data_IF_287138180327
#
_entry.id   IF_287138180327
#
_cell.length_a   1.000
_cell.length_b   1.000
_cell.length_c   1.000
_cell.angle_alpha   90.00
_cell.angle_beta   90.00
_cell.angle_gamma   90.00
#
_symmetry.space_group_name_H-M   'P 1'
#
loop_
_entity.id
_entity.type
_entity.pdbx_description
1 polymer ?
#
# COMPACT_ATOMS: atom_id res chain seq x y z
N UNK A 1 -7.93 -14.72 -13.25
CA UNK A 1 -7.99 -14.14 -11.68
C UNK A 1 -6.84 -13.10 -11.76
N UNK A 2 -7.17 -11.77 -11.59
CA UNK A 2 -6.11 -10.45 -11.80
C UNK A 2 -5.58 -10.90 -10.15
N UNK A 3 -4.23 -11.33 -10.01
CA UNK A 3 -4.08 -10.78 -8.07
C UNK A 3 -4.06 -9.34 -7.89
N UNK A 4 -4.85 -9.18 -6.85
CA UNK A 4 -4.63 -7.59 -6.75
C UNK A 4 -4.20 -7.09 -5.53
N UNK A 5 -3.13 -8.09 -5.23
CA UNK A 5 -2.22 -8.01 -3.89
C UNK A 5 -0.92 -7.41 -4.29
N UNK A 6 -0.65 -6.20 -2.99
CA UNK A 6 0.43 -5.71 -2.98
C UNK A 6 1.44 -6.03 -1.95
N UNK A 7 2.46 -6.09 -2.15
CA UNK A 7 3.13 -6.19 -0.68
C UNK A 7 3.57 -4.72 -0.26
N UNK A 8 4.37 -5.47 0.89
CA UNK A 8 4.34 -3.70 1.68
C UNK A 8 5.31 -2.97 1.51
N UNK A 9 6.46 -3.92 0.58
CA UNK A 9 7.55 -2.68 -0.08
C UNK A 9 7.34 -2.34 -1.00
N UNK A 10 6.29 -2.87 -1.90
CA UNK A 10 6.03 -2.23 -3.07
C UNK A 10 5.35 -0.89 -2.76
N UNK A 11 4.38 -0.97 -1.69
CA UNK A 11 3.79 0.15 -1.48
C UNK A 11 4.64 1.55 -0.72
N UNK A 12 5.94 0.69 -0.07
CA UNK A 12 6.76 1.65 0.68
C UNK A 12 7.49 2.38 -0.03
N UNK A 13 8.05 1.69 -1.43
CA UNK A 13 8.71 2.41 -2.14
C UNK A 13 7.57 2.89 -3.26
N UNK A 14 6.59 2.94 -3.75
CA UNK A 14 5.41 4.09 -4.16
C UNK A 14 5.57 5.09 -3.10
N UNK A 15 5.36 5.19 -1.86
CA UNK A 15 5.31 6.18 -0.70
C UNK A 15 6.48 7.02 -1.10
N UNK A 16 7.55 6.31 -0.85
CA UNK A 16 9.08 7.45 -1.49
C UNK A 16 9.12 8.22 -2.55
N UNK A 17 8.22 7.38 -3.51
CA UNK A 17 7.91 8.29 -4.87
C UNK A 17 7.01 9.55 -4.65
N UNK A 18 6.35 9.25 -3.47
CA UNK A 18 5.20 10.50 -3.65
C UNK A 18 5.47 11.64 -3.09
N UNK A 19 5.72 12.41 -3.15
CA UNK A 19 6.19 13.99 -2.34
C UNK A 19 5.95 14.01 -0.97
N UNK A 20 5.15 13.27 -0.16
CA UNK A 20 4.95 13.13 1.12
C UNK A 20 5.58 14.00 2.22
N UNK A 21 4.94 15.02 3.09
CA UNK A 21 6.54 15.61 4.08
C UNK A 21 7.05 14.51 4.84
N UNK A 22 8.22 14.77 5.14
CA UNK A 22 9.01 13.53 6.01
C UNK A 22 8.86 12.93 7.19
N UNK A 23 7.97 13.86 7.94
CA UNK A 23 7.68 13.40 8.97
C UNK A 23 6.79 12.05 9.15
N UNK A 24 5.60 12.16 7.76
CA UNK A 24 4.53 12.12 7.35
C UNK A 24 5.05 10.90 6.87
N UNK A 25 5.93 10.39 6.00
CA UNK A 25 6.64 9.43 5.27
C UNK A 25 7.10 8.38 6.40
N UNK A 26 8.14 9.40 7.04
CA UNK A 26 8.82 8.12 8.02
C UNK A 26 7.39 7.69 9.28
N UNK A 27 6.83 7.81 9.26
CA UNK A 27 5.69 7.47 10.29
C UNK A 27 5.10 6.50 9.58
N UNK A 28 4.63 6.56 8.45
CA UNK A 28 3.99 5.69 7.24
C UNK A 28 5.07 4.29 7.02
N UNK A 29 6.09 4.65 6.77
CA UNK A 29 7.29 3.39 6.75
C UNK A 29 7.47 2.67 8.18
N UNK A 30 7.32 3.34 9.18
CA UNK A 30 7.02 2.82 10.43
C UNK A 30 6.32 1.62 10.31
N UNK A 31 4.89 1.94 10.52
CA UNK A 31 3.88 1.69 10.54
C UNK A 31 3.78 0.70 9.46
N UNK A 32 3.86 0.74 7.92
CA UNK A 32 4.76 -0.55 7.14
C UNK A 32 5.08 -1.38 7.81
N UNK A 33 6.73 -1.16 8.56
CA UNK A 33 7.26 -2.07 8.88
C UNK A 33 6.88 -2.95 9.88
N UNK A 34 5.61 -2.45 10.91
CA UNK A 34 5.30 -2.78 12.06
C UNK A 34 4.44 -3.96 11.33
N UNK A 35 3.02 -3.71 10.49
CA UNK A 35 2.47 -4.81 9.72
C UNK A 35 3.02 -6.04 9.00
N UNK A 36 4.40 -5.42 8.76
CA UNK A 36 5.46 -6.24 7.40
C UNK A 36 5.64 -7.36 8.70
N UNK A 37 5.81 -7.54 10.20
CA UNK A 37 6.05 -8.36 10.85
C UNK A 37 4.50 -9.29 11.14
N UNK A 38 3.68 -8.99 10.55
CA UNK A 38 2.55 -10.11 10.34
C UNK A 38 1.89 -10.64 9.05
N UNK A 39 2.32 -9.27 8.23
CA UNK A 39 2.01 -9.93 6.51
C UNK A 39 2.21 -9.22 6.20
N UNK A 40 2.83 -10.02 4.49
CA UNK A 40 3.70 -9.26 4.02
C UNK A 40 3.13 -8.42 2.62
N UNK A 41 1.78 -8.64 2.78
CA UNK A 41 0.54 -8.73 1.51
C UNK A 41 -0.58 -8.26 1.98
N UNK A 42 -0.73 -6.93 1.47
CA UNK A 42 -2.28 -7.10 1.31
C UNK A 42 -3.23 -6.40 -0.09
N UNK A 43 -4.70 -6.43 -0.12
CA UNK A 43 -5.36 -6.50 -1.07
C UNK A 43 -5.69 -4.92 -1.35
N UNK A 44 -5.01 -4.51 -2.62
CA UNK A 44 -5.24 -3.14 -3.09
C UNK A 44 -6.73 -2.57 -3.06
N UNK A 45 -6.70 -1.62 -3.38
CA UNK A 45 -8.10 -0.40 -3.44
C UNK A 45 -9.06 -1.15 -2.45
N UNK A 46 -8.83 -1.73 -1.46
CA UNK A 46 -9.66 -2.15 -0.35
C UNK A 46 -9.43 -1.52 1.23
N UNK A 47 -10.01 -1.81 2.32
CA UNK A 47 -9.88 -1.31 3.16
C UNK A 47 -8.65 -1.79 4.29
N UNK A 48 -7.88 -2.89 3.75
CA UNK A 48 -7.32 -4.16 4.16
C UNK A 48 -6.14 -3.42 4.91
N UNK A 49 -5.18 -2.52 3.98
CA UNK A 49 -4.41 -1.76 5.05
C UNK A 49 -4.42 -1.58 5.97
N UNK A 50 -6.05 -0.76 6.08
CA UNK A 50 -6.17 0.26 7.20
C UNK A 50 -6.38 -0.39 8.46
N UNK A 51 -7.22 -1.10 7.92
CA UNK A 51 -7.36 -2.82 9.30
C UNK A 51 -5.69 -2.92 9.96
N UNK A 52 -5.09 -3.65 8.88
CA UNK A 52 -3.90 -3.53 9.50
C UNK A 52 -3.07 -2.92 10.65
N UNK A 53 -3.21 -2.02 9.72
CA UNK A 53 -2.49 -0.87 10.93
C UNK A 53 -3.17 -0.89 12.19
N UNK A 54 -4.34 -0.72 12.17
CA UNK A 54 -5.27 -0.55 13.71
C UNK A 54 -5.21 -1.65 14.23
N UNK A 55 -4.82 -2.91 13.71
CA UNK A 55 -4.76 -3.92 14.60
C UNK A 55 -3.11 -4.44 14.96
N UNK A 56 -2.24 -3.81 14.30
CA UNK A 56 -0.80 -4.85 14.53
C UNK A 56 0.18 -3.37 14.66
N UNK A 57 -0.58 -2.59 14.20
CA UNK A 57 0.62 -1.39 14.38
C UNK A 57 0.55 -0.02 16.09
N UNK A 58 1.00 -0.54 16.18
CA UNK A 58 1.37 0.29 17.97
C UNK A 58 1.71 1.90 17.73
N UNK A 59 2.48 2.26 16.09
CA UNK A 59 2.91 3.72 16.07
C UNK A 59 1.12 4.16 15.76
N UNK A 60 0.80 3.51 14.76
CA UNK A 60 -0.72 3.71 14.47
C UNK A 60 -2.24 4.36 15.78
N UNK A 61 -1.45 3.09 16.70
CA UNK A 61 -2.40 3.53 17.94
C UNK A 61 -1.96 4.65 18.57
N UNK A 62 -1.02 5.17 18.69
CA UNK A 62 -0.64 6.04 19.62
C UNK A 62 -0.61 7.32 19.15
N UNK A 63 -0.74 7.47 17.82
CA UNK A 63 -1.17 8.49 16.87
C UNK A 63 -2.08 9.34 17.46
N UNK A 64 -2.16 10.64 16.96
CA UNK A 64 -3.45 11.39 18.11
C UNK A 64 -4.29 11.93 16.53
N UNK A 65 -5.32 11.65 16.84
CA UNK A 65 -7.04 11.68 15.98
C UNK A 65 -6.47 12.31 14.48
N UNK A 66 -5.88 13.15 14.58
CA UNK A 66 -5.44 14.41 13.21
C UNK A 66 -4.49 13.80 12.70
N UNK A 67 -3.61 12.83 13.58
CA UNK A 67 -2.36 12.25 12.57
C UNK A 67 -3.58 10.90 12.12
N UNK A 68 -3.99 10.28 13.01
CA UNK A 68 -4.75 8.93 12.24
C UNK A 68 -6.10 9.51 11.32
N UNK A 69 -6.21 10.43 10.98
CA UNK A 69 -6.93 10.79 9.55
C UNK A 69 -6.52 11.01 8.52
N UNK A 70 -4.79 11.85 9.15
CA UNK A 70 -3.78 11.80 7.83
C UNK A 70 -3.47 10.88 7.12
N UNK A 71 -3.04 9.77 8.33
CA UNK A 71 -2.37 8.18 7.92
C UNK A 71 -3.44 7.41 7.02
N UNK A 72 -4.42 7.52 7.65
CA UNK A 72 -5.63 6.67 7.10
C UNK A 72 -5.88 7.35 5.93
N UNK A 73 -5.91 8.46 5.56
CA UNK A 73 -6.36 8.92 4.03
C UNK A 73 -5.52 8.29 2.72
N UNK A 74 -3.71 8.45 3.26
CA UNK A 74 -2.78 7.65 2.53
C UNK A 74 -2.82 6.27 2.33
N UNK A 75 -3.47 5.35 3.60
CA UNK A 75 -3.62 3.99 3.53
C UNK A 75 -4.56 3.15 2.62
N UNK A 76 -5.57 4.51 2.63
CA UNK A 76 -7.10 4.14 1.52
C UNK A 76 -6.51 4.42 0.17
N UNK A 77 -5.41 5.19 -0.25
CA UNK A 77 -5.58 5.69 -1.63
C UNK A 77 -5.13 4.60 -2.51
N UNK A 78 -5.86 5.14 -3.77
CA UNK A 78 -6.34 3.99 -4.90
C UNK A 78 -5.29 3.89 -5.71
N UNK A 79 -4.59 2.43 -5.80
CA UNK A 79 -3.71 1.86 -6.06
C UNK A 79 -3.92 1.60 -7.87
N UNK A 80 -3.90 2.04 -8.74
CA UNK A 80 -3.83 2.22 -10.40
C UNK A 80 -2.64 1.67 -11.20
N UNK A 81 -2.07 1.50 -10.49
CA UNK A 81 -0.81 0.79 -11.01
C UNK A 81 -0.89 -0.65 -11.95
N UNK A 82 -1.75 -1.24 -10.65
CA UNK A 82 -2.07 -2.98 -11.40
C UNK A 82 -2.75 -3.50 -12.01
N UNK A 83 -3.24 -2.51 -12.85
CA UNK A 83 -3.58 -2.58 -14.53
C UNK A 83 -2.30 -3.34 -15.44
N UNK A 84 -2.10 -4.91 -15.00
CA UNK A 84 -1.31 -5.59 -16.09
C UNK A 84 -1.79 -4.75 -17.84
N UNK A 85 -0.82 -4.48 -18.40
CA UNK A 85 -1.47 -4.00 -19.65
C UNK A 85 -1.64 -5.64 -20.22
N UNK A 86 -3.71 -5.49 -21.10
CA UNK A 86 -3.66 -6.81 -21.29
C UNK A 86 -2.50 -7.42 -22.59
N UNK A 87 -2.12 -8.68 -21.50
CA UNK A 87 -1.16 -9.40 -22.60
C UNK A 87 -1.43 -9.71 -24.52
N UNK A 88 -0.30 -8.51 -25.36
CA UNK A 88 -0.38 -8.99 -26.28
C UNK A 88 0.07 -10.38 -26.82
N UNK A 89 -0.24 -11.34 -26.84
CA UNK A 89 -0.50 -12.84 -27.09
C UNK A 89 -1.71 -12.72 -28.61
N UNK A 90 -1.14 -12.55 -29.37
CA UNK A 90 -1.40 -13.48 -30.65
C UNK A 90 -0.55 -12.49 -31.87
N UNK A 91 0.51 -12.15 -32.40
CA UNK A 91 0.63 -12.15 -33.37
C UNK A 91 1.28 -13.55 -34.15
N UNK A 92 0.28 -14.13 -34.71
CA UNK A 92 0.18 -15.40 -35.48
C UNK A 92 0.92 -14.98 -36.48
N UNK A 93 2.12 -15.29 -36.94
CA UNK A 93 2.79 -14.89 -38.18
C UNK A 93 2.34 -16.06 -39.12
N UNK A 94 1.40 -15.65 -40.49
CA UNK A 94 0.83 -16.90 -41.22
C UNK A 94 1.73 -16.12 -42.42
N UNK A 95 2.96 -17.19 -42.80
CA UNK A 95 3.59 -16.99 -43.98
C UNK A 95 3.98 -18.65 -44.15
#
# INVERSE_FOLDING_TARGET
MTDTTVTINDFADLLEMEALPAETLQTLLIILSEISLKRDRFESNTGELLILAVNHSPTFQALSLKKQELICAVLCMPLFFLSRPPDEENNVVLH
#
